data_IF_369862853976
#
_entry.id   IF_369862853976
#
_cell.length_a   1.000
_cell.length_b   1.000
_cell.length_c   1.000
_cell.angle_alpha   90.00
_cell.angle_beta   90.00
_cell.angle_gamma   90.00
#
_symmetry.space_group_name_H-M   'P 1'
#
loop_
_entity.id
_entity.type
_entity.pdbx_description
1 polymer ?
#
# COMPACT_ATOMS: atom_id res chain seq x y z
N UNK A 1 58.19 -2.60 -74.85
CA UNK A 1 58.05 -1.64 -74.07
C UNK A 1 56.59 -1.02 -73.51
N UNK A 2 55.83 -1.28 -74.07
CA UNK A 2 54.47 -0.92 -74.46
C UNK A 2 53.41 -1.95 -73.48
N UNK A 3 53.31 -2.68 -73.66
CA UNK A 3 53.65 -4.17 -73.28
C UNK A 3 53.77 -4.15 -71.72
N UNK A 4 54.37 -3.93 -71.21
CA UNK A 4 54.82 -4.10 -69.89
C UNK A 4 54.47 -2.59 -68.88
N UNK A 5 54.39 -1.59 -69.60
CA UNK A 5 53.47 -0.06 -69.26
C UNK A 5 51.94 -0.39 -69.23
N UNK A 6 51.66 -1.28 -70.01
CA UNK A 6 49.86 -1.49 -69.93
C UNK A 6 49.72 -2.52 -68.90
N UNK A 7 50.46 -3.42 -68.67
CA UNK A 7 50.51 -4.37 -67.49
C UNK A 7 50.65 -3.54 -65.90
N UNK A 8 51.28 -2.93 -65.60
CA UNK A 8 51.80 -2.51 -64.59
C UNK A 8 50.41 -0.89 -64.39
N UNK A 9 50.03 -0.46 -65.63
CA UNK A 9 48.74 0.08 -65.14
C UNK A 9 47.22 -0.67 -64.88
N UNK A 10 47.67 -1.73 -65.79
CA UNK A 10 46.46 -2.77 -64.96
C UNK A 10 46.20 -3.42 -63.50
N UNK A 11 47.39 -3.51 -62.86
CA UNK A 11 47.77 -3.62 -62.09
C UNK A 11 47.43 -2.49 -61.19
N UNK A 12 47.87 -1.41 -61.18
CA UNK A 12 47.97 0.07 -60.33
C UNK A 12 46.16 0.21 -60.40
N UNK A 13 45.65 0.08 -61.22
CA UNK A 13 43.77 0.22 -61.29
C UNK A 13 43.17 -1.03 -60.67
N UNK A 14 43.47 -1.90 -60.38
CA UNK A 14 43.18 -2.66 -59.84
C UNK A 14 43.65 -2.87 -58.13
N UNK A 15 44.29 -2.42 -58.00
CA UNK A 15 45.14 -1.70 -56.66
C UNK A 15 44.30 -0.60 -56.11
N UNK A 16 44.09 0.01 -57.08
CA UNK A 16 43.23 1.73 -56.55
C UNK A 16 41.47 0.88 -56.28
N UNK A 17 41.04 0.33 -57.37
CA UNK A 17 39.92 -0.21 -57.21
C UNK A 17 39.56 -0.82 -55.47
N UNK A 18 40.44 -1.50 -55.16
CA UNK A 18 40.57 -2.81 -53.93
C UNK A 18 40.91 -1.92 -52.65
N UNK A 19 41.60 -0.55 -52.82
CA UNK A 19 41.73 0.25 -51.55
C UNK A 19 40.25 1.37 -51.64
N UNK A 20 40.01 1.19 -52.77
CA UNK A 20 38.16 2.36 -52.84
C UNK A 20 37.52 1.25 -51.96
N UNK A 21 37.08 -0.19 -52.34
CA UNK A 21 36.89 -0.84 -51.84
C UNK A 21 36.65 -1.12 -50.13
N UNK A 22 38.15 -0.83 -49.99
CA UNK A 22 38.52 -1.01 -48.12
C UNK A 22 38.07 0.01 -47.97
N UNK A 23 37.64 1.54 -48.56
CA UNK A 23 37.98 2.75 -47.97
C UNK A 23 36.10 2.71 -47.52
N UNK A 24 35.57 2.48 -48.66
CA UNK A 24 33.90 2.03 -49.06
C UNK A 24 33.80 1.51 -47.28
N UNK A 25 34.31 0.05 -46.78
CA UNK A 25 33.90 -0.50 -45.89
C UNK A 25 34.51 -0.27 -44.96
N UNK A 26 35.66 0.44 -44.92
CA UNK A 26 35.82 0.98 -43.34
C UNK A 26 34.91 2.28 -42.98
N UNK A 27 34.40 2.84 -43.90
CA UNK A 27 33.78 3.56 -44.00
C UNK A 27 32.06 3.32 -43.35
N UNK A 28 31.62 2.70 -43.89
CA UNK A 28 30.48 1.91 -43.47
C UNK A 28 30.58 0.51 -41.55
N UNK A 29 31.66 0.41 -41.86
CA UNK A 29 31.81 -0.34 -40.42
C UNK A 29 31.80 1.12 -39.30
N UNK A 30 32.82 2.25 -39.26
CA UNK A 30 32.57 3.39 -38.57
C UNK A 30 31.24 3.90 -38.57
N UNK A 31 30.38 4.19 -39.87
CA UNK A 31 29.10 4.50 -39.74
C UNK A 31 28.00 3.67 -38.67
N UNK A 32 28.54 2.57 -39.23
CA UNK A 32 27.76 1.54 -37.74
C UNK A 32 28.35 1.19 -36.65
N UNK A 33 29.62 1.38 -36.28
CA UNK A 33 29.94 1.93 -34.67
C UNK A 33 29.16 2.98 -33.98
N UNK A 34 29.64 4.18 -35.12
CA UNK A 34 28.72 5.42 -34.81
C UNK A 34 27.12 5.19 -34.69
N UNK A 35 26.77 4.51 -35.31
CA UNK A 35 24.98 4.27 -35.29
C UNK A 35 24.73 3.22 -33.59
N UNK A 36 25.53 2.10 -33.70
CA UNK A 36 25.16 1.35 -32.43
C UNK A 36 26.18 2.08 -31.18
N UNK A 37 26.75 2.86 -31.17
CA UNK A 37 27.05 3.50 -29.90
C UNK A 37 26.24 4.78 -29.94
N UNK A 38 25.66 5.40 -30.55
CA UNK A 38 23.94 6.30 -30.31
C UNK A 38 22.73 5.31 -29.65
N UNK A 39 22.86 4.02 -30.10
CA UNK A 39 21.49 3.55 -29.83
C UNK A 39 21.78 3.04 -27.94
N UNK A 40 23.18 2.24 -28.48
CA UNK A 40 23.67 2.14 -26.59
C UNK A 40 23.36 3.41 -25.66
N UNK A 41 23.73 4.54 -26.08
CA UNK A 41 23.72 5.71 -25.36
C UNK A 41 22.32 6.04 -25.24
N UNK A 42 21.27 5.72 -25.60
CA UNK A 42 19.77 6.20 -25.76
C UNK A 42 19.33 5.11 -25.09
N UNK A 43 19.32 3.82 -24.80
CA UNK A 43 19.14 2.70 -24.45
C UNK A 43 19.62 2.52 -23.23
N UNK A 44 20.82 3.43 -22.72
CA UNK A 44 21.13 3.71 -21.06
C UNK A 44 20.23 4.58 -20.60
N UNK A 45 20.49 6.11 -21.37
CA UNK A 45 19.33 7.00 -20.99
C UNK A 45 18.36 6.20 -20.58
N UNK A 46 16.97 5.81 -21.63
CA UNK A 46 16.06 5.00 -21.11
C UNK A 46 15.90 4.02 -19.68
N UNK A 47 17.04 3.34 -19.91
CA UNK A 47 17.13 2.44 -18.37
C UNK A 47 17.22 3.25 -17.30
N UNK A 48 17.99 4.23 -17.34
CA UNK A 48 18.32 5.08 -15.80
C UNK A 48 16.95 6.03 -15.45
N UNK A 49 16.10 6.35 -16.55
CA UNK A 49 14.94 7.13 -16.82
C UNK A 49 13.87 6.05 -16.01
N UNK A 50 13.64 4.73 -16.74
CA UNK A 50 12.84 4.01 -16.13
C UNK A 50 13.39 3.24 -14.71
N UNK A 51 14.73 3.05 -14.49
CA UNK A 51 14.84 3.00 -12.80
C UNK A 51 14.93 3.79 -11.58
N UNK A 52 14.41 5.38 -12.35
CA UNK A 52 14.63 6.41 -11.40
C UNK A 52 12.37 6.11 -11.27
N UNK A 53 12.27 6.24 -12.20
CA UNK A 53 10.53 5.71 -11.79
C UNK A 53 9.86 4.57 -11.27
N UNK A 54 10.61 3.49 -11.28
CA UNK A 54 10.69 2.41 -10.38
C UNK A 54 10.94 2.85 -8.59
N UNK A 55 12.23 3.32 -9.04
CA UNK A 55 12.60 3.48 -7.55
C UNK A 55 11.25 4.83 -6.47
N UNK A 56 11.10 5.86 -7.45
CA UNK A 56 10.26 6.76 -6.91
C UNK A 56 8.66 6.01 -6.82
N UNK A 57 8.09 5.00 -7.61
CA UNK A 57 6.96 4.43 -7.50
C UNK A 57 6.85 3.42 -6.17
N UNK A 58 8.19 2.61 -6.35
CA UNK A 58 8.23 2.00 -4.96
C UNK A 58 8.43 2.83 -3.98
N UNK A 59 9.39 3.57 -3.65
CA UNK A 59 9.30 4.45 -2.53
C UNK A 59 7.48 4.95 -1.88
N UNK A 60 6.67 5.81 -2.83
CA UNK A 60 5.63 5.87 -2.75
C UNK A 60 4.28 4.49 -2.12
N UNK A 61 5.03 3.47 -3.37
CA UNK A 61 4.11 2.43 -2.59
C UNK A 61 4.36 1.86 -1.33
N UNK A 62 5.32 1.83 -0.83
CA UNK A 62 5.58 1.60 0.46
C UNK A 62 5.28 2.29 1.66
N UNK A 63 5.20 3.61 1.30
CA UNK A 63 4.69 4.46 1.76
C UNK A 63 3.36 4.71 2.37
N UNK A 64 2.39 4.36 1.02
CA UNK A 64 0.71 3.98 1.69
C UNK A 64 0.58 3.09 2.13
N UNK A 65 1.43 1.90 1.98
CA UNK A 65 1.24 0.41 2.23
C UNK A 65 1.57 0.69 4.09
N UNK A 66 2.48 1.21 4.30
CA UNK A 66 3.01 1.74 5.87
C UNK A 66 1.93 2.85 6.06
N UNK A 67 1.32 3.20 5.48
CA UNK A 67 -0.25 4.25 6.25
C UNK A 67 -1.54 3.52 6.08
N UNK A 68 -1.73 2.53 5.22
CA UNK A 68 -2.54 1.46 5.28
C UNK A 68 -2.54 0.29 6.63
N UNK A 69 -1.57 0.17 6.43
CA UNK A 69 -1.08 -0.78 7.65
C UNK A 69 -0.81 0.08 9.11
N UNK A 70 -0.54 1.53 9.50
CA UNK A 70 -0.95 2.01 10.52
C UNK A 70 -2.64 2.61 10.45
N UNK A 71 -3.37 2.66 9.64
CA UNK A 71 -4.54 3.04 9.53
C UNK A 71 -5.55 2.01 9.91
N UNK A 72 -4.67 0.33 9.66
CA UNK A 72 -5.46 -1.10 10.26
C UNK A 72 -5.46 -0.86 11.69
N UNK A 73 -4.70 -0.14 12.26
CA UNK A 73 -4.99 0.07 14.00
C UNK A 73 -6.19 0.50 14.19
N UNK A 74 -7.49 -0.35 14.36
CA UNK A 74 -8.60 -0.28 14.92
C UNK A 74 -9.25 -1.54 15.70
N UNK A 75 -8.03 -2.15 16.16
CA UNK A 75 -8.45 -3.94 16.29
C UNK A 75 -8.53 -4.05 18.13
N UNK A 76 -9.55 -4.48 18.92
CA UNK A 76 -9.38 -4.64 20.05
C UNK A 76 -7.83 -5.30 20.36
N UNK A 77 -7.13 -5.04 21.59
CA UNK A 77 -5.63 -5.77 21.85
C UNK A 77 -6.16 -7.46 21.69
N UNK A 78 -4.94 -7.65 21.26
CA UNK A 78 -4.90 -9.53 20.66
C UNK A 78 -5.46 -10.28 22.22
N UNK A 79 -4.92 -9.64 22.92
CA UNK A 79 -4.91 -10.26 24.59
C UNK A 79 -6.21 -10.78 24.88
N UNK A 80 -6.78 -9.40 24.32
CA UNK A 80 -8.69 -9.55 25.15
C UNK A 80 -9.00 -10.07 23.86
N UNK A 81 -9.44 -10.04 23.06
CA UNK A 81 -9.59 -10.93 21.76
C UNK A 81 -9.81 -12.54 22.41
N UNK A 82 -8.71 -12.73 22.38
CA UNK A 82 -7.91 -14.58 22.91
C UNK A 82 -9.06 -14.68 23.86
N UNK A 83 -8.85 -13.76 24.88
CA UNK A 83 -9.26 -14.55 26.31
C UNK A 83 -10.99 -14.03 25.92
N UNK A 84 -11.42 -14.20 24.79
CA UNK A 84 -12.86 -14.85 24.78
C UNK A 84 -14.15 -13.66 25.56
N UNK A 85 -14.99 -14.61 26.43
CA UNK A 85 -15.82 -13.85 27.50
C UNK A 85 -15.34 -13.06 28.26
N UNK A 86 -14.65 -13.35 28.78
CA UNK A 86 -13.85 -12.30 30.03
C UNK A 86 -12.96 -11.26 29.05
N UNK A 87 -12.15 -11.12 28.21
CA UNK A 87 -11.64 -10.71 27.62
C UNK A 87 -12.37 -9.25 26.85
N UNK A 88 -13.55 -9.75 26.51
CA UNK A 88 -14.63 -8.83 25.56
C UNK A 88 -15.50 -7.70 27.06
N UNK A 89 -15.27 -8.38 28.18
CA UNK A 89 -15.71 -7.62 29.67
C UNK A 89 -14.78 -6.78 30.39
N UNK A 90 -13.18 -7.02 30.13
CA UNK A 90 -12.47 -6.19 30.08
C UNK A 90 -12.39 -5.21 29.28
N UNK A 91 -12.53 -5.65 28.27
CA UNK A 91 -12.00 -4.41 26.88
C UNK A 91 -13.13 -3.47 26.88
N UNK A 92 -14.52 -3.60 27.76
CA UNK A 92 -15.39 -2.29 27.23
C UNK A 92 -14.63 -1.75 28.96
N UNK A 93 -14.77 -2.42 30.20
CA UNK A 93 -14.45 -1.46 31.23
C UNK A 93 -13.13 -0.78 31.19
N UNK A 94 -11.94 -1.65 30.74
CA UNK A 94 -10.70 -0.47 30.12
C UNK A 94 -11.10 0.61 29.30
N UNK A 95 -12.10 0.39 27.99
CA UNK A 95 -12.63 1.56 27.53
C UNK A 95 -12.83 3.02 28.22
N UNK A 96 -13.67 2.49 29.41
CA UNK A 96 -14.59 3.30 29.52
C UNK A 96 -13.92 4.18 30.92
N UNK A 97 -13.26 3.61 31.64
CA UNK A 97 -12.02 3.83 32.10
C UNK A 97 -10.88 4.71 31.83
N UNK A 98 -10.73 4.39 30.26
CA UNK A 98 -9.89 5.28 29.70
C UNK A 98 -10.37 6.81 29.06
N UNK A 99 -11.73 6.57 28.49
CA UNK A 99 -12.15 7.93 28.62
C UNK A 99 -12.60 8.74 29.79
N UNK A 100 -13.13 7.76 30.74
CA UNK A 100 -12.99 8.81 32.15
C UNK A 100 -11.99 9.36 32.61
N UNK A 101 -11.12 8.72 32.20
CA UNK A 101 -9.19 9.59 32.80
C UNK A 101 -8.90 10.66 31.95
N UNK A 102 -9.05 10.46 30.67
CA UNK A 102 -8.88 11.34 29.78
C UNK A 102 -10.11 12.50 29.84
N UNK A 103 -11.16 12.42 30.05
CA UNK A 103 -11.85 13.79 29.94
C UNK A 103 -11.51 14.39 31.71
N UNK A 104 -11.28 13.56 32.98
CA UNK A 104 -10.93 14.10 34.35
C UNK A 104 -9.19 15.12 33.75
N UNK A 105 -8.71 14.62 33.07
CA UNK A 105 -7.34 14.70 32.55
C UNK A 105 -7.70 16.19 31.35
N UNK A 106 -8.93 16.56 31.14
CA UNK A 106 -9.06 17.72 30.37
C UNK A 106 -10.01 18.70 31.28
N UNK A 107 -11.20 17.92 32.00
CA UNK A 107 -11.27 19.00 32.56
C UNK A 107 -12.02 18.18 34.43
N UNK A 108 -11.42 18.43 35.45
CA UNK A 108 -11.38 18.19 36.76
C UNK A 108 -12.66 18.23 37.19
N UNK A 109 -13.85 19.28 36.72
CA UNK A 109 -15.10 19.44 37.27
C UNK A 109 -16.03 18.59 36.72
N UNK A 110 -15.56 18.03 35.83
CA UNK A 110 -17.11 16.98 35.27
C UNK A 110 -17.39 16.34 35.87
N UNK A 111 -18.59 15.96 36.22
CA UNK A 111 -18.99 15.06 37.17
C UNK A 111 -19.00 13.64 36.56
N UNK A 112 -19.50 12.44 36.93
CA UNK A 112 -19.63 11.03 36.37
C UNK A 112 -19.98 11.54 35.12
N UNK A 113 -19.00 11.12 33.95
CA UNK A 113 -19.75 10.95 32.47
C UNK A 113 -20.55 9.63 32.17
N UNK A 114 -21.67 9.88 31.80
CA UNK A 114 -22.32 8.54 30.99
C UNK A 114 -21.88 8.67 29.79
N UNK A 115 -20.52 7.32 29.82
CA UNK A 115 -20.42 6.56 28.57
C UNK A 115 -21.20 5.63 27.45
N UNK A 116 -21.29 5.89 26.42
CA UNK A 116 -22.04 5.21 25.30
C UNK A 116 -20.82 4.49 24.96
N UNK A 117 -20.87 3.80 24.30
CA UNK A 117 -20.07 2.62 23.46
C UNK A 117 -20.65 1.71 22.12
N UNK A 118 -20.94 2.26 21.20
CA UNK A 118 -21.35 1.43 19.92
C UNK A 118 -20.64 1.03 19.02
N UNK A 119 -19.75 -0.03 18.59
CA UNK A 119 -19.10 -0.74 17.84
C UNK A 119 -19.58 -1.78 16.93
N UNK A 120 -19.06 -0.61 15.00
CA UNK A 120 -20.13 -1.74 14.14
C UNK A 120 -19.11 -2.17 13.72
N UNK A 121 -19.31 -3.18 13.37
CA UNK A 121 -17.78 -3.98 12.62
C UNK A 121 -18.97 -5.66 11.61
N UNK A 122 -18.07 -5.59 10.68
CA UNK A 122 -18.75 -6.84 9.77
C UNK A 122 -17.74 -7.55 10.42
N UNK A 123 -18.64 -8.96 11.36
CA UNK A 123 -18.26 -10.25 12.19
C UNK A 123 -17.30 -11.11 11.11
N UNK A 124 -17.91 -11.65 10.07
CA UNK A 124 -17.37 -12.62 9.81
C UNK A 124 -16.47 -12.32 8.90
N UNK A 125 -16.19 -11.30 8.53
CA UNK A 125 -14.56 -10.66 7.86
C UNK A 125 -14.18 -10.17 8.58
N UNK A 126 -14.03 -9.93 10.11
CA UNK A 126 -13.44 -9.86 11.35
C UNK A 126 -12.72 -11.09 11.73
N UNK A 127 -13.20 -12.22 11.80
CA UNK A 127 -13.17 -13.72 12.23
C UNK A 127 -12.18 -13.80 11.17
N UNK A 128 -12.73 -14.00 9.81
CA UNK A 128 -11.62 -14.03 8.90
C UNK A 128 -9.83 -13.48 8.93
N UNK A 129 -10.23 -11.91 9.21
CA UNK A 129 -8.56 -11.61 9.72
C UNK A 129 -8.19 -11.77 10.91
N UNK A 130 -8.83 -12.06 11.92
CA UNK A 130 -8.14 -12.44 12.51
C UNK A 130 -7.55 -13.81 12.60
N UNK A 131 -7.71 -14.84 12.23
CA UNK A 131 -7.64 -16.02 11.49
C UNK A 131 -6.45 -16.04 11.06
N UNK A 132 -6.79 -15.22 9.57
CA UNK A 132 -5.35 -14.91 8.56
C UNK A 132 -4.14 -14.26 9.50
N UNK A 133 -4.80 -13.63 10.61
CA UNK A 133 -3.57 -13.10 11.28
C UNK A 133 -2.97 -14.13 12.65
N UNK A 134 -3.31 -15.08 12.55
CA UNK A 134 -2.74 -16.63 13.51
C UNK A 134 -3.27 -15.58 14.94
N UNK A 135 -4.69 -15.04 14.88
CA UNK A 135 -4.40 -14.83 16.46
C UNK A 135 -5.61 -15.51 17.11
N UNK A 136 -6.26 -15.95 16.70
CA UNK A 136 -7.89 -16.71 16.47
C UNK A 136 -7.69 -18.10 16.03
N UNK A 137 -8.19 -19.16 16.90
CA UNK A 137 -8.12 -20.49 16.16
C UNK A 137 -9.20 -20.67 15.82
N UNK A 138 -10.56 -20.26 16.38
CA UNK A 138 -11.57 -20.58 15.88
C UNK A 138 -12.50 -19.32 15.93
N UNK A 139 -13.53 -18.75 15.20
CA UNK A 139 -15.04 -17.76 15.23
C UNK A 139 -15.67 -18.11 16.63
N UNK A 140 -15.63 -18.79 17.15
CA UNK A 140 -16.22 -19.29 18.21
C UNK A 140 -15.41 -18.22 19.93
N UNK A 141 -14.24 -17.96 19.55
CA UNK A 141 -13.53 -16.99 20.84
C UNK A 141 -14.04 -15.22 20.18
N UNK A 142 -14.34 -15.35 19.61
CA UNK A 142 -14.67 -13.95 18.68
C UNK A 142 -16.02 -13.67 19.20
N UNK A 143 -16.77 -14.62 18.44
CA UNK A 143 -18.73 -14.43 19.51
C UNK A 143 -18.71 -14.62 20.89
N UNK A 144 -17.68 -15.00 21.64
CA UNK A 144 -17.43 -15.17 23.18
C UNK A 144 -16.97 -13.62 23.60
N UNK A 145 -16.36 -13.48 22.97
CA UNK A 145 -15.10 -11.63 23.06
C UNK A 145 -17.16 -10.80 22.48
N UNK A 146 -17.72 -10.89 21.57
CA UNK A 146 -18.04 -9.89 21.31
C UNK A 146 -19.36 -9.84 22.53
N UNK A 147 -20.10 -10.93 22.77
CA UNK A 147 -20.80 -11.64 24.02
C UNK A 147 -20.56 -10.84 25.39
N UNK A 148 -19.32 -10.97 25.96
CA UNK A 148 -18.47 -10.13 26.73
C UNK A 148 -18.66 -9.07 26.89
N UNK A 149 -18.20 -8.27 25.79
CA UNK A 149 -17.75 -6.81 25.87
C UNK A 149 -19.68 -6.32 25.71
N UNK A 150 -21.02 -6.94 25.67
CA UNK A 150 -22.31 -6.58 25.08
C UNK A 150 -22.79 -7.06 26.97
N UNK A 151 -22.16 -7.96 27.48
CA UNK A 151 -22.92 -8.17 28.79
C UNK A 151 -21.94 -7.57 29.78
N UNK A 152 -21.00 -6.18 29.85
CA UNK A 152 -20.12 -5.73 30.40
C UNK A 152 -20.54 -5.13 30.91
N UNK A 153 -21.09 -4.02 29.85
CA UNK A 153 -22.12 -2.72 30.02
C UNK A 153 -23.42 -2.98 29.92
N UNK A 154 -24.71 -1.97 30.22
CA UNK A 154 -25.54 -1.66 29.80
C UNK A 154 -25.97 -0.60 28.34
N UNK A 155 -24.94 0.08 28.33
CA UNK A 155 -24.68 0.99 27.52
C UNK A 155 -24.26 1.36 26.48
N UNK A 156 -23.13 -0.23 25.97
CA UNK A 156 -22.47 -0.53 25.47
C UNK A 156 -22.96 -1.66 24.58
N UNK A 157 -22.18 -1.37 23.42
CA UNK A 157 -23.15 -2.67 22.42
C UNK A 157 -22.08 -3.31 20.79
N UNK A 158 -21.54 -3.99 20.85
CA UNK A 158 -20.81 -4.61 19.72
C UNK A 158 -21.98 -5.26 18.99
N UNK A 159 -22.11 -4.69 17.53
CA UNK A 159 -22.77 -5.08 16.72
C UNK A 159 -22.63 -5.18 15.12
N UNK A 160 -22.96 -6.29 15.04
CA UNK A 160 -22.69 -7.18 13.68
C UNK A 160 -23.37 -6.17 12.38
N UNK A 161 -22.51 -5.67 11.72
CA UNK A 161 -22.86 -4.84 10.50
C UNK A 161 -23.39 -5.26 9.45
N UNK A 162 -23.13 -6.63 9.38
CA UNK A 162 -22.90 -7.34 8.26
C UNK A 162 -22.17 -7.11 7.38
N UNK A 163 -21.97 -7.93 6.12
CA UNK A 163 -21.06 -8.52 5.19
C UNK A 163 -20.78 -7.25 4.29
N UNK A 164 -21.51 -6.18 3.87
CA UNK A 164 -21.49 -5.53 2.95
C UNK A 164 -19.93 -4.19 3.27
N UNK A 165 -18.99 -3.70 2.17
CA UNK A 165 -17.99 -3.37 2.25
C UNK A 165 -18.64 -1.90 3.09
N UNK A 166 -19.70 -1.28 3.01
CA UNK A 166 -19.76 0.01 3.85
C UNK A 166 -20.83 0.11 4.96
N UNK A 167 -21.08 -1.72 5.33
CA UNK A 167 -22.45 -1.25 6.29
C UNK A 167 -22.04 -0.98 7.62
N UNK A 168 -21.05 -1.27 8.22
CA UNK A 168 -20.40 -0.19 9.24
C UNK A 168 -20.83 1.26 8.94
N UNK A 169 -20.12 1.69 8.12
CA UNK A 169 -20.09 2.97 7.81
C UNK A 169 -21.42 3.88 7.71
N UNK A 170 -22.31 3.04 7.16
CA UNK A 170 -23.70 3.67 7.06
C UNK A 170 -24.62 3.61 8.43
N UNK A 171 -24.21 2.35 9.56
CA UNK A 171 -24.90 2.48 10.50
C UNK A 171 -24.27 3.43 11.31
N UNK A 172 -22.86 3.94 11.35
CA UNK A 172 -22.16 5.24 12.08
C UNK A 172 -23.22 6.30 11.80
N UNK A 173 -23.28 6.34 10.48
CA UNK A 173 -23.64 7.74 9.45
C UNK A 173 -25.55 7.77 10.10
N UNK A 174 -25.95 6.97 9.88
CA UNK A 174 -27.58 6.84 10.31
C UNK A 174 -27.58 7.27 11.95
N UNK A 175 -26.60 7.02 12.56
CA UNK A 175 -26.95 6.86 14.15
C UNK A 175 -26.19 8.39 14.64
N UNK A 176 -25.43 9.44 13.24
CA UNK A 176 -24.76 10.73 13.88
C UNK A 176 -25.31 11.71 12.20
N UNK A 177 -26.35 11.19 11.98
CA UNK A 177 -26.49 12.56 10.66
C UNK A 177 -26.11 13.88 10.75
N UNK A 178 -25.65 14.20 10.47
CA UNK A 178 -24.56 15.64 10.55
C UNK A 178 -25.28 16.20 11.79
N UNK A 179 -24.90 16.50 12.74
CA UNK A 179 -24.92 17.47 13.66
C UNK A 179 -24.32 18.40 13.42
N UNK A 180 -23.23 18.52 12.19
CA UNK A 180 -22.50 20.03 11.68
C UNK A 180 -23.45 20.90 11.16
N UNK A 181 -24.70 20.64 10.66
CA UNK A 181 -25.95 21.90 10.47
C UNK A 181 -25.81 22.92 11.83
N UNK A 182 -25.34 23.39 12.17
CA UNK A 182 -25.42 24.41 13.13
C UNK A 182 -25.43 25.32 12.06
N UNK A 183 -27.07 25.61 12.26
CA UNK A 183 -27.52 27.07 11.95
C UNK A 183 -26.53 28.00 11.62
N UNK A 184 -26.55 28.86 10.17
CA UNK A 184 -26.65 29.60 9.99
C UNK A 184 -27.82 30.28 9.84
N UNK A 185 -27.71 31.01 11.13
CA UNK A 185 -29.17 32.10 11.01
C UNK A 185 -28.50 33.54 10.68
#
# INVERSE_FOLDING_TARGET
MDVELEKLQQQWDACKAQDDEKHSLISALLSHIESQSSHLSEAISDLDEKKLVIRVTCERTQQLEAQIQEMKLEKFRNDLVQAGLDGGKQAISLLKQSVEQKMKALDSTVPHLQVIVRVYANLKGLTQAYQTAGILSSGETLEAFVRGFNMGDPLCDYVDAGNGKECADEKVKGKFPDQLQMDSN
#
